data_IF_192255107406
#
_entry.id   IF_192255107406
#
_cell.length_a   1.000
_cell.length_b   1.000
_cell.length_c   1.000
_cell.angle_alpha   90.00
_cell.angle_beta   90.00
_cell.angle_gamma   90.00
#
_symmetry.space_group_name_H-M   'P 1'
#
loop_
_entity.id
_entity.type
_entity.pdbx_description
1 polymer ?
#
# COMPACT_ATOMS: atom_id res chain seq x y z
N UNK A 1 -21.77 -69.59 -1.65
CA UNK A 1 -22.11 -70.66 -3.41
C UNK A 1 -23.15 -69.68 -4.22
N UNK A 2 -23.24 -68.60 -4.41
CA UNK A 2 -23.94 -68.05 -6.02
C UNK A 2 -23.20 -66.93 -6.16
N UNK A 3 -22.42 -66.82 -7.50
CA UNK A 3 -22.98 -66.82 -8.98
C UNK A 3 -23.90 -65.96 -9.02
N UNK A 4 -24.36 -65.26 -9.95
CA UNK A 4 -23.74 -64.40 -11.03
C UNK A 4 -24.14 -63.47 -11.83
N UNK A 5 -23.84 -62.34 -12.39
CA UNK A 5 -24.49 -61.67 -13.08
C UNK A 5 -24.51 -59.95 -12.59
N UNK A 6 -23.48 -59.22 -13.76
CA UNK A 6 -23.31 -58.87 -15.30
C UNK A 6 -24.33 -57.49 -15.48
N UNK A 7 -23.40 -56.55 -16.34
CA UNK A 7 -24.45 -55.63 -17.10
C UNK A 7 -24.23 -53.76 -16.23
N UNK A 8 -22.86 -53.53 -16.52
CA UNK A 8 -22.47 -52.57 -17.30
C UNK A 8 -23.77 -51.29 -17.26
N UNK A 9 -22.99 -49.84 -17.00
CA UNK A 9 -23.51 -49.05 -17.27
C UNK A 9 -22.78 -47.74 -16.73
N UNK A 10 -21.97 -47.02 -17.78
CA UNK A 10 -21.43 -45.37 -17.37
C UNK A 10 -22.42 -44.24 -16.88
N UNK A 11 -22.17 -44.29 -15.74
CA UNK A 11 -22.29 -42.73 -15.34
C UNK A 11 -21.22 -42.06 -14.77
N UNK A 12 -20.27 -41.69 -15.58
CA UNK A 12 -19.17 -40.64 -15.29
C UNK A 12 -20.13 -39.23 -14.39
N UNK A 13 -20.06 -39.31 -13.15
CA UNK A 13 -20.40 -37.94 -12.78
C UNK A 13 -19.59 -38.25 -11.01
N UNK A 14 -18.37 -38.60 -11.05
CA UNK A 14 -17.57 -38.26 -9.80
C UNK A 14 -17.00 -36.93 -10.25
N UNK A 15 -17.10 -35.65 -10.57
CA UNK A 15 -16.68 -34.31 -10.66
C UNK A 15 -16.88 -34.14 -9.03
N UNK A 16 -15.25 -34.49 -8.46
CA UNK A 16 -15.49 -33.87 -7.15
C UNK A 16 -15.66 -32.34 -7.78
N UNK A 17 -16.55 -31.89 -7.10
CA UNK A 17 -16.71 -30.57 -6.73
C UNK A 17 -15.67 -29.45 -6.21
N UNK A 18 -14.17 -29.31 -7.34
CA UNK A 18 -13.35 -28.50 -7.06
C UNK A 18 -13.90 -27.15 -7.08
N UNK A 19 -14.42 -27.02 -5.63
CA UNK A 19 -14.60 -25.68 -4.82
C UNK A 19 -13.78 -24.83 -4.91
N UNK A 20 -12.73 -24.41 -6.33
CA UNK A 20 -11.77 -23.22 -6.99
C UNK A 20 -12.08 -22.16 -6.32
N UNK A 21 -11.85 -21.65 -6.03
CA UNK A 21 -11.58 -19.72 -6.18
C UNK A 21 -12.61 -18.92 -5.85
N UNK A 22 -12.79 -18.41 -4.49
CA UNK A 22 -12.69 -17.58 -3.58
C UNK A 22 -12.17 -17.22 -2.68
N UNK A 23 -10.83 -16.96 -2.90
CA UNK A 23 -10.11 -16.43 -1.83
C UNK A 23 -9.89 -15.14 -2.23
N UNK A 24 -11.07 -13.98 -1.35
CA UNK A 24 -11.00 -12.94 -0.80
C UNK A 24 -9.63 -12.69 -0.40
N UNK A 25 -8.61 -12.07 -1.50
CA UNK A 25 -7.31 -11.88 -1.09
C UNK A 25 -7.45 -10.52 -0.58
N UNK A 26 -6.51 -10.90 0.89
CA UNK A 26 -7.04 -9.03 1.55
C UNK A 26 -6.58 -8.28 0.27
N UNK A 27 -6.76 -7.34 -0.13
CA UNK A 27 -6.73 -6.63 -1.25
C UNK A 27 -5.60 -5.79 -0.37
N UNK A 28 -4.39 -5.65 -0.95
CA UNK A 28 -3.23 -4.40 -0.31
C UNK A 28 -3.77 -3.35 -0.17
N UNK A 29 -3.48 -2.89 1.35
CA UNK A 29 -3.92 -1.97 1.89
C UNK A 29 -4.11 -0.44 0.63
N UNK A 30 -5.55 -0.43 0.30
CA UNK A 30 -5.94 0.79 -0.43
C UNK A 30 -4.66 1.75 -0.37
N UNK A 31 -4.10 2.79 -1.05
CA UNK A 31 -2.72 3.87 -0.71
C UNK A 31 -3.57 5.23 -0.67
N UNK A 32 -4.37 5.20 0.09
CA UNK A 32 -4.95 6.30 0.00
C UNK A 32 -3.41 7.27 0.91
N UNK A 33 -4.12 8.49 0.12
CA UNK A 33 -2.92 10.17 0.14
C UNK A 33 -4.01 11.10 0.88
N UNK A 34 -3.53 11.95 1.97
CA UNK A 34 -4.16 13.25 2.21
C UNK A 34 -3.45 14.16 1.80
N UNK A 35 -3.87 15.01 1.82
CA UNK A 35 -3.51 16.34 1.70
C UNK A 35 -3.02 16.77 3.52
N UNK A 36 -1.67 17.48 3.89
CA UNK A 36 -1.30 17.98 5.01
C UNK A 36 -1.27 19.34 4.75
N UNK A 37 -1.67 20.23 5.97
CA UNK A 37 -1.40 21.52 6.16
C UNK A 37 0.28 22.14 7.38
N UNK A 38 -0.25 22.86 7.48
CA UNK A 38 1.33 23.55 8.47
C UNK A 38 0.60 22.85 9.90
N UNK A 39 -0.73 22.69 10.60
CA UNK A 39 -0.95 22.40 11.41
C UNK A 39 -1.16 21.11 11.73
N UNK A 40 -1.42 20.32 10.53
CA UNK A 40 -1.36 18.78 10.52
C UNK A 40 -0.29 18.14 10.82
N UNK A 41 0.89 19.03 10.11
CA UNK A 41 2.43 18.31 9.87
C UNK A 41 2.70 18.76 11.43
N UNK A 42 2.76 19.99 12.12
CA UNK A 42 2.94 20.56 13.55
C UNK A 42 2.57 19.48 14.50
N UNK A 43 1.22 18.80 14.57
CA UNK A 43 0.84 17.65 14.88
C UNK A 43 1.27 16.35 14.77
N UNK A 44 1.50 15.95 13.40
CA UNK A 44 2.52 14.71 13.25
C UNK A 44 3.33 14.80 13.72
N UNK A 45 4.06 15.99 14.23
CA UNK A 45 5.52 16.18 14.49
C UNK A 45 5.29 16.16 16.11
N UNK A 46 4.44 16.77 17.04
CA UNK A 46 4.39 16.54 18.36
C UNK A 46 4.11 15.05 18.72
N UNK A 47 3.16 14.87 18.18
CA UNK A 47 2.35 13.52 18.14
C UNK A 47 2.94 12.14 18.56
N UNK A 48 4.13 12.46 19.31
CA UNK A 48 5.06 10.98 19.26
C UNK A 48 5.08 10.28 20.42
N UNK A 49 4.21 9.12 20.52
CA UNK A 49 4.00 8.60 21.94
C UNK A 49 5.09 8.00 21.57
N UNK A 50 6.29 7.91 22.09
CA UNK A 50 7.88 7.66 22.36
C UNK A 50 8.15 7.03 20.85
N UNK A 51 7.74 7.08 19.73
CA UNK A 51 7.76 6.77 18.35
C UNK A 51 8.71 7.80 17.78
N UNK A 52 9.82 6.99 17.19
CA UNK A 52 10.92 7.99 16.15
C UNK A 52 10.07 8.19 14.78
N UNK A 53 9.88 9.16 14.17
CA UNK A 53 9.38 10.03 13.10
C UNK A 53 10.36 9.86 12.46
N UNK A 54 10.34 8.99 11.07
CA UNK A 54 11.43 9.43 9.73
C UNK A 54 10.31 9.94 9.02
N UNK A 55 10.66 11.65 8.37
CA UNK A 55 10.08 12.49 7.35
C UNK A 55 10.70 12.24 6.14
N UNK A 56 10.61 11.63 5.25
CA UNK A 56 10.92 11.77 3.97
C UNK A 56 9.84 12.95 2.79
N UNK A 57 11.05 13.99 2.32
CA UNK A 57 10.24 14.94 1.52
C UNK A 57 10.56 14.44 0.01
N UNK A 58 9.89 13.78 -0.61
CA UNK A 58 9.76 13.36 -2.06
C UNK A 58 8.68 14.31 -3.25
N UNK A 59 9.23 14.36 -4.22
CA UNK A 59 8.35 14.47 -5.81
C UNK A 59 8.63 13.69 -6.98
N UNK A 60 7.54 13.58 -7.29
CA UNK A 60 7.23 12.70 -9.03
C UNK A 60 8.52 12.82 -9.51
N UNK A 61 9.04 14.34 -9.50
CA UNK A 61 9.91 14.76 -10.92
C UNK A 61 11.15 15.19 -10.32
N UNK A 62 11.35 14.69 -8.61
CA UNK A 62 12.43 14.54 -8.04
C UNK A 62 13.13 13.07 -8.39
N UNK A 63 14.16 13.31 -9.09
CA UNK A 63 14.84 12.44 -9.39
C UNK A 63 15.96 10.98 -8.72
N UNK A 64 16.52 12.04 -7.44
CA UNK A 64 16.83 11.07 -6.80
C UNK A 64 16.12 10.38 -5.48
N UNK A 65 15.10 11.46 -5.27
CA UNK A 65 13.87 10.33 -4.28
C UNK A 65 13.01 9.62 -5.44
N UNK A 66 13.01 9.34 -6.70
CA UNK A 66 12.79 8.19 -6.84
C UNK A 66 13.20 7.15 -7.31
N UNK A 67 14.64 7.06 -7.36
CA UNK A 67 15.47 6.09 -7.30
C UNK A 67 15.91 5.89 -5.89
N UNK A 68 15.58 6.57 -4.71
CA UNK A 68 15.81 5.98 -3.42
C UNK A 68 14.63 5.51 -2.48
N UNK A 69 13.08 5.47 -3.71
CA UNK A 69 12.10 5.30 -2.68
C UNK A 69 11.73 3.86 -2.54
N UNK A 70 12.13 2.74 -3.97
CA UNK A 70 12.48 1.44 -2.89
C UNK A 70 13.06 0.88 -1.75
N UNK A 71 14.02 1.80 -1.33
CA UNK A 71 14.92 1.76 -0.38
C UNK A 71 14.04 1.94 1.21
N UNK A 72 12.57 3.13 0.78
CA UNK A 72 12.18 3.91 1.68
C UNK A 72 10.81 2.74 2.28
N UNK A 73 10.89 2.23 1.20
CA UNK A 73 9.63 0.72 1.11
C UNK A 73 10.15 -0.43 1.90
N UNK A 74 11.51 -0.60 1.39
CA UNK A 74 12.46 -1.34 2.29
C UNK A 74 12.07 -0.81 3.74
N UNK A 75 12.47 0.07 4.27
CA UNK A 75 12.99 0.61 5.41
C UNK A 75 11.74 0.13 6.28
N UNK A 76 10.51 1.07 5.65
CA UNK A 76 9.13 1.03 6.29
C UNK A 76 8.34 -0.27 6.88
N UNK A 77 8.90 -1.08 5.72
CA UNK A 77 8.51 -2.75 5.90
C UNK A 77 9.31 -3.87 7.00
N UNK A 78 10.83 -3.03 7.19
CA UNK A 78 11.58 -3.94 7.87
C UNK A 78 11.37 -2.91 9.57
N UNK A 79 10.80 -2.03 9.70
CA UNK A 79 10.54 -1.16 10.90
C UNK A 79 8.97 -0.98 11.42
N UNK A 80 8.10 -2.17 10.29
CA UNK A 80 7.27 -2.21 10.61
C UNK A 80 6.65 -2.97 11.97
N UNK A 81 5.92 -2.76 12.78
CA UNK A 81 5.66 -2.95 14.25
C UNK A 81 6.96 -2.55 15.40
N UNK A 82 7.56 -1.80 15.22
CA UNK A 82 8.77 -1.21 15.70
C UNK A 82 8.19 0.01 16.67
N UNK A 83 9.19 0.52 17.33
CA UNK A 83 8.77 2.27 17.30
C UNK A 83 9.11 3.05 16.46
N UNK A 84 9.39 2.93 14.95
CA UNK A 84 9.86 3.59 14.12
C UNK A 84 8.83 3.97 13.20
N UNK A 85 8.34 5.10 13.07
CA UNK A 85 7.68 5.38 11.93
C UNK A 85 8.20 6.18 10.76
N UNK A 86 7.81 5.58 9.17
CA UNK A 86 8.04 6.55 8.07
C UNK A 86 6.78 6.87 7.63
N UNK A 87 6.83 8.74 7.32
CA UNK A 87 5.80 9.15 6.53
C UNK A 87 6.55 9.95 5.09
N UNK A 88 5.70 9.94 4.09
CA UNK A 88 5.95 10.27 3.07
C UNK A 88 5.42 11.98 2.66
N UNK A 89 6.13 13.02 2.33
CA UNK A 89 5.59 14.19 2.28
C UNK A 89 5.47 14.76 0.77
N UNK A 90 4.83 14.50 -0.31
CA UNK A 90 5.26 14.90 -1.33
C UNK A 90 5.35 16.43 -1.59
N UNK A 91 5.89 17.16 -2.78
CA UNK A 91 5.82 18.33 -2.76
C UNK A 91 5.56 18.02 -4.26
N UNK A 92 4.84 17.63 -4.74
CA UNK A 92 3.54 17.76 -5.72
C UNK A 92 2.69 18.76 -5.64
N UNK A 93 2.02 18.39 -6.17
CA UNK A 93 0.79 19.72 -6.17
C UNK A 93 -0.39 18.58 -5.69
N UNK A 94 -1.42 19.36 -5.25
CA UNK A 94 -2.94 18.29 -4.78
C UNK A 94 -3.92 17.85 -5.72
N UNK A 95 -4.02 18.78 -7.18
CA UNK A 95 -4.63 18.14 -8.36
C UNK A 95 -3.74 17.08 -9.04
N UNK A 96 -1.91 16.89 -8.82
CA UNK A 96 -1.59 15.87 -9.44
C UNK A 96 -1.41 14.27 -7.87
N UNK A 97 -2.24 14.46 -7.36
CA UNK A 97 -2.48 12.91 -6.62
C UNK A 97 -3.07 11.89 -7.57
N UNK A 98 -4.01 11.88 -8.17
CA UNK A 98 -4.66 11.04 -8.59
C UNK A 98 -3.92 10.52 -9.92
N UNK A 99 -3.16 11.98 -11.31
CA UNK A 99 -2.61 11.76 -12.24
C UNK A 99 -0.89 10.86 -12.20
N UNK A 100 -0.43 11.78 -11.06
CA UNK A 100 1.17 11.21 -11.01
C UNK A 100 1.33 10.53 -9.07
N UNK A 101 0.90 11.19 -8.18
CA UNK A 101 1.15 10.49 -7.04
C UNK A 101 1.03 9.20 -6.81
N UNK A 102 -0.65 8.80 -6.58
CA UNK A 102 -0.87 7.48 -6.88
C UNK A 102 -0.76 6.47 -7.43
N UNK A 103 -0.16 6.71 -9.43
CA UNK A 103 0.17 5.80 -9.90
C UNK A 103 1.36 5.59 -9.38
N UNK A 104 2.30 6.37 -9.09
CA UNK A 104 3.76 5.86 -8.77
C UNK A 104 4.13 5.36 -7.39
N UNK A 105 3.65 5.51 -6.29
CA UNK A 105 3.24 4.71 -4.65
C UNK A 105 2.24 3.49 -5.41
N UNK A 106 1.45 3.42 -6.14
CA UNK A 106 1.03 2.45 -6.74
C UNK A 106 2.27 1.07 -7.45
N UNK A 107 3.35 2.11 -8.34
CA UNK A 107 4.33 1.00 -8.59
C UNK A 107 5.02 0.66 -7.75
N UNK A 108 5.54 1.63 -6.81
CA UNK A 108 6.54 1.26 -5.83
C UNK A 108 5.74 0.89 -4.59
N UNK A 109 4.95 0.08 -4.62
CA UNK A 109 4.28 -0.64 -3.65
C UNK A 109 4.07 0.19 -2.27
N UNK A 110 4.19 1.30 -2.42
CA UNK A 110 4.02 1.77 -0.85
C UNK A 110 3.36 1.92 0.18
N UNK A 111 3.41 1.00 1.08
CA UNK A 111 2.58 0.82 1.89
C UNK A 111 3.02 1.66 3.38
N UNK A 112 3.45 2.79 3.42
CA UNK A 112 3.76 3.23 4.72
C UNK A 112 2.96 4.72 4.04
N UNK A 113 2.66 5.34 5.26
CA UNK A 113 1.81 6.71 4.67
C UNK A 113 2.30 8.01 4.13
N UNK A 114 1.84 8.36 3.09
CA UNK A 114 2.07 9.60 2.68
C UNK A 114 1.02 10.56 2.15
N UNK A 115 1.42 11.46 2.82
CA UNK A 115 0.89 12.76 2.04
C UNK A 115 0.98 14.17 0.96
N UNK A 116 0.35 14.63 0.66
CA UNK A 116 0.41 16.18 -0.36
C UNK A 116 0.49 17.27 0.61
N UNK A 117 1.84 17.78 0.09
CA UNK A 117 1.85 19.63 0.58
C UNK A 117 0.01 20.24 0.62
N UNK A 118 -0.01 20.94 1.16
CA UNK A 118 -0.95 21.80 1.14
C UNK A 118 -0.89 23.09 1.75
N UNK A 119 0.60 23.56 1.64
CA UNK A 119 1.00 25.23 2.51
C UNK A 119 0.53 25.68 1.77
N UNK A 120 0.33 26.96 1.89
CA UNK A 120 0.04 28.21 1.39
C UNK A 120 1.33 28.87 0.82
N UNK A 121 1.38 29.38 -0.49
CA UNK A 121 2.73 30.30 -0.71
C UNK A 121 3.74 31.10 -0.15
N UNK A 122 2.09 32.05 0.31
CA UNK A 122 2.08 33.14 0.84
C UNK A 122 2.92 33.55 2.16
N UNK A 123 4.09 32.93 2.53
CA UNK A 123 4.60 32.94 3.79
C UNK A 123 5.66 32.71 3.79
N UNK A 124 6.67 32.24 2.20
CA UNK A 124 7.67 32.14 1.94
C UNK A 124 8.69 33.43 1.70
#
# INVERSE_FOLDING_TARGET
MSRLLVAIALSLMIFPALTGCGGENPSRPEIAVETIDEGGFEKLVQERSGKILLVNVWATWCVPCVQEFPDLVRLANEYQGSNVEIVGISADFPDEIESKIVPFLKRQKAGFKNYVRNFSSDEA
#
